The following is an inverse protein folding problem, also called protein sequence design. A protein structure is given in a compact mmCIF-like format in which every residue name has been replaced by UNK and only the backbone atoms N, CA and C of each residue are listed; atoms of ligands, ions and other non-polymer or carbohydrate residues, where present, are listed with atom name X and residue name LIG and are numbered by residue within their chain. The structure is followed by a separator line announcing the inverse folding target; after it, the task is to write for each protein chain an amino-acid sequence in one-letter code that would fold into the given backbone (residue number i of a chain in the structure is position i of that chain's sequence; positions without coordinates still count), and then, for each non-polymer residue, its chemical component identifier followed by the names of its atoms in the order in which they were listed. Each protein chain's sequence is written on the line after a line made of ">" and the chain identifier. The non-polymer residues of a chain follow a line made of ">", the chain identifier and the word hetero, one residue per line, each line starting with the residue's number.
data_IF_989978964418
#
_entry.id   IF_989978964418
#
_cell.length_a   1.000
_cell.length_b   1.000
_cell.length_c   1.000
_cell.angle_alpha   90.00
_cell.angle_beta   90.00
_cell.angle_gamma   90.00
#
_symmetry.space_group_name_H-M   'P 1'
#
loop_
_entity.id
_entity.type
_entity.pdbx_description
1 polymer ?
#
# COMPACT_ATOMS: atom_id res chain seq x y z
N UNK A 1 7.89 33.34 32.57
CA UNK A 1 8.02 32.95 30.90
C UNK A 1 8.08 31.98 30.82
N UNK A 2 8.19 30.59 31.36
CA UNK A 2 8.79 29.32 31.06
C UNK A 2 7.16 28.81 30.64
N UNK A 3 5.72 29.14 31.02
CA UNK A 3 4.56 28.56 30.49
C UNK A 3 4.68 28.81 29.07
N UNK A 4 4.77 30.16 28.73
CA UNK A 4 5.25 30.44 26.59
C UNK A 4 5.95 29.92 26.30
N UNK A 5 6.99 29.14 26.88
CA UNK A 5 7.93 28.24 26.26
C UNK A 5 7.18 26.79 26.04
N UNK A 6 6.66 26.41 27.15
CA UNK A 6 5.92 25.35 27.07
C UNK A 6 4.75 25.22 26.06
N UNK A 7 4.12 26.13 26.16
CA UNK A 7 2.83 26.14 25.23
C UNK A 7 3.54 26.63 23.80
N UNK A 8 4.37 26.80 23.37
CA UNK A 8 5.42 26.55 21.95
C UNK A 8 5.86 25.25 21.68
N UNK A 9 6.39 24.86 22.49
CA UNK A 9 6.59 23.23 22.55
C UNK A 9 5.08 22.46 22.14
N UNK A 10 4.18 22.34 23.01
CA UNK A 10 3.10 21.71 22.49
C UNK A 10 2.22 22.31 21.35
N UNK A 11 1.75 23.26 20.55
CA UNK A 11 2.32 23.77 19.54
C UNK A 11 2.77 23.00 18.55
N UNK A 12 4.12 23.24 18.46
CA UNK A 12 4.74 22.29 17.96
C UNK A 12 4.63 21.06 17.79
N UNK A 13 4.25 20.11 18.70
CA UNK A 13 3.63 18.59 18.87
C UNK A 13 2.50 18.50 18.24
N UNK A 14 1.37 19.75 18.34
CA UNK A 14 0.70 19.41 17.69
C UNK A 14 0.34 19.49 16.68
N UNK A 15 1.00 20.28 15.78
CA UNK A 15 1.35 20.38 14.14
C UNK A 15 2.08 19.98 13.80
N UNK A 16 2.90 18.95 14.34
CA UNK A 16 3.44 17.60 14.28
C UNK A 16 2.53 16.54 13.89
N UNK A 17 1.63 16.24 14.62
CA UNK A 17 0.84 14.81 14.81
C UNK A 17 -0.88 14.95 14.03
N UNK A 18 -1.28 16.39 14.24
CA UNK A 18 -2.14 16.42 13.19
C UNK A 18 -2.21 15.66 11.94
N UNK A 19 -1.00 16.15 10.85
CA UNK A 19 -1.51 15.47 9.43
C UNK A 19 -1.27 14.16 9.20
N UNK A 20 -0.71 13.34 10.66
CA UNK A 20 -0.61 11.95 10.59
C UNK A 20 -2.61 11.39 10.25
N UNK A 21 -3.57 11.99 10.57
CA UNK A 21 -4.87 11.55 10.17
C UNK A 21 -5.30 11.98 9.11
N UNK A 22 -4.51 12.59 7.74
CA UNK A 22 -5.41 12.98 6.87
C UNK A 22 -4.39 12.69 5.78
N UNK A 23 -4.34 11.26 5.50
CA UNK A 23 -4.00 10.65 5.10
C UNK A 23 -4.89 10.15 4.27
N UNK A 24 -5.36 10.64 3.11
CA UNK A 24 -5.77 10.10 2.23
C UNK A 24 -5.40 9.16 1.42
N UNK A 25 -5.16 7.94 1.47
CA UNK A 25 -4.93 6.86 1.23
C UNK A 25 -6.13 5.49 0.89
N UNK A 26 -6.40 4.48 -0.19
CA UNK A 26 -6.33 3.11 -0.37
C UNK A 26 -6.05 2.78 0.47
N UNK A 27 -7.30 2.07 1.36
CA UNK A 27 -6.73 1.02 2.49
C UNK A 27 -7.13 -0.36 1.46
N UNK A 28 -5.99 -1.18 1.90
CA UNK A 28 -6.07 -2.72 1.80
C UNK A 28 -6.46 -3.77 2.19
N UNK A 29 -7.61 -3.06 3.09
CA UNK A 29 -8.76 -3.98 3.71
C UNK A 29 -10.18 -3.85 3.21
N UNK A 30 -9.96 -2.98 2.34
CA UNK A 30 -11.49 -2.50 1.44
C UNK A 30 -10.77 -2.21 0.20
N UNK A 31 -9.99 -1.75 -0.49
CA UNK A 31 -10.01 -1.36 -2.04
C UNK A 31 -9.23 -2.42 -2.57
N UNK A 32 -7.71 -3.46 -2.19
CA UNK A 32 -7.62 -4.55 -2.65
C UNK A 32 -8.32 -5.53 -2.97
N UNK A 33 -9.20 -6.47 -1.64
CA UNK A 33 -10.38 -7.03 -2.04
C UNK A 33 -11.13 -6.84 -2.76
N UNK A 34 -11.68 -5.32 -2.98
CA UNK A 34 -12.58 -4.91 -3.92
C UNK A 34 -12.61 -4.96 -5.59
N UNK A 35 -11.19 -4.75 -5.94
CA UNK A 35 -10.71 -4.41 -6.65
C UNK A 35 -10.55 -5.74 -7.64
N UNK A 36 -9.82 -6.55 -6.52
CA UNK A 36 -9.45 -8.18 -6.56
C UNK A 36 -11.08 -9.17 -7.06
N UNK A 37 -12.03 -8.61 -6.65
CA UNK A 37 -13.22 -9.07 -6.09
C UNK A 37 -14.04 -8.34 -7.95
N UNK A 38 -13.79 -7.59 -8.58
CA UNK A 38 -14.52 -7.04 -9.90
C UNK A 38 -13.51 -7.61 -11.25
N UNK A 39 -12.04 -8.19 -10.67
CA UNK A 39 -11.62 -8.80 -11.93
C UNK A 39 -11.33 -10.06 -11.92
N UNK A 40 -11.96 -10.49 -10.87
CA UNK A 40 -12.08 -11.84 -11.18
C UNK A 40 -13.33 -12.23 -12.29
N UNK A 41 -14.73 -11.52 -11.37
CA UNK A 41 -15.61 -11.46 -11.92
C UNK A 41 -15.77 -10.93 -13.69
N UNK A 42 -15.11 -9.63 -13.91
CA UNK A 42 -14.70 -9.95 -15.11
C UNK A 42 -13.88 -10.66 -15.98
N UNK A 43 -13.23 -11.44 -15.41
CA UNK A 43 -12.55 -12.97 -15.89
C UNK A 43 -13.24 -13.69 -16.16
N UNK A 44 -13.86 -14.40 -14.92
CA UNK A 44 -15.43 -15.12 -15.31
C UNK A 44 -16.26 -15.01 -16.48
N UNK A 45 -16.14 -13.73 -17.21
CA UNK A 45 -17.55 -13.30 -17.41
C UNK A 45 -16.28 -13.45 -18.92
N UNK A 46 -15.65 -12.73 -19.29
CA UNK A 46 -14.66 -13.28 -20.78
C UNK A 46 -14.01 -14.80 -21.17
N UNK A 47 -13.87 -15.33 -19.87
CA UNK A 47 -13.11 -16.72 -19.54
C UNK A 47 -14.23 -17.62 -19.27
N UNK A 48 -15.23 -18.21 -19.49
CA UNK A 48 -15.96 -19.41 -18.75
C UNK A 48 -15.88 -20.36 -18.54
N UNK A 49 -14.92 -21.09 -19.71
CA UNK A 49 -14.44 -22.13 -19.95
C UNK A 49 -13.32 -22.58 -18.56
N UNK A 50 -12.75 -21.13 -18.13
CA UNK A 50 -11.75 -20.78 -17.05
C UNK A 50 -11.99 -20.47 -15.62
N UNK A 51 -13.28 -20.51 -15.81
CA UNK A 51 -14.05 -19.44 -14.57
C UNK A 51 -13.32 -20.41 -13.48
N UNK A 52 -13.19 -19.00 -12.71
CA UNK A 52 -12.32 -19.18 -10.77
C UNK A 52 -13.60 -19.17 -10.02
N UNK A 53 -13.59 -20.44 -9.46
CA UNK A 53 -15.02 -20.92 -8.61
C UNK A 53 -15.24 -19.57 -7.45
N UNK A 54 -16.13 -19.78 -6.46
CA UNK A 54 -16.46 -19.10 -5.73
C UNK A 54 -15.28 -18.71 -4.40
N UNK A 55 -15.37 -20.54 -3.98
CA UNK A 55 -14.29 -20.54 -3.27
C UNK A 55 -12.77 -19.86 -3.73
N UNK A 56 -12.46 -20.08 -4.83
CA UNK A 56 -10.92 -19.71 -5.21
C UNK A 56 -11.05 -18.23 -5.17
N UNK A 57 -12.04 -17.41 -5.22
CA UNK A 57 -12.37 -15.91 -5.19
C UNK A 57 -11.95 -15.57 -4.22
N UNK A 58 -12.87 -16.39 -2.95
CA UNK A 58 -12.46 -15.78 -1.83
C UNK A 58 -11.22 -16.01 -1.11
N UNK A 59 -9.93 -17.08 -1.46
CA UNK A 59 -8.76 -17.36 -1.45
C UNK A 59 -7.82 -16.04 -1.82
N UNK A 60 -8.01 -15.66 -3.56
CA UNK A 60 -7.67 -14.45 -4.01
C UNK A 60 -7.32 -13.66 -3.61
N UNK A 61 -8.86 -12.69 -3.00
CA UNK A 61 -9.08 -11.90 -2.59
C UNK A 61 -8.97 -11.76 -0.90
N UNK A 62 -8.24 -12.80 0.10
CA UNK A 62 -8.08 -12.99 0.94
C UNK A 62 -6.17 -12.51 0.69
N UNK A 63 -5.59 -13.28 -0.38
CA UNK A 63 -4.39 -12.94 -0.86
C UNK A 63 -3.63 -11.46 -0.98
N UNK A 64 -4.90 -10.89 -1.36
CA UNK A 64 -4.51 -9.18 -2.40
C UNK A 64 -4.27 -8.68 -0.77
N UNK A 65 -5.18 -9.19 -0.18
CA UNK A 65 -5.30 -8.45 1.30
C UNK A 65 -3.90 -8.89 2.27
N UNK A 66 -3.39 -9.50 2.35
CA UNK A 66 -2.45 -10.24 2.95
C UNK A 66 -1.19 -9.98 2.46
N UNK A 67 -1.10 -9.29 1.57
CA UNK A 67 0.32 -8.78 0.49
C UNK A 67 1.06 -7.48 1.39
N UNK A 68 -0.29 -7.28 2.24
CA UNK A 68 0.28 -5.44 2.83
C UNK A 68 0.78 -6.27 4.46
N UNK A 69 0.64 -7.35 4.60
CA UNK A 69 1.15 -7.82 6.18
C UNK A 69 2.87 -8.03 6.11
N UNK A 70 3.42 -6.94 6.91
CA UNK A 70 5.03 -7.00 6.95
C UNK A 70 5.66 -8.16 7.15
N UNK A 71 6.89 -8.29 5.99
CA UNK A 71 7.87 -6.98 5.69
C UNK A 71 7.20 -7.04 4.23
N UNK A 72 6.38 -8.13 4.05
CA UNK A 72 5.74 -8.17 2.32
C UNK A 72 5.79 -7.14 1.59
N UNK A 73 4.83 -6.11 2.44
CA UNK A 73 4.64 -4.41 1.82
C UNK A 73 6.11 -3.62 1.38
N UNK A 74 7.37 -3.96 1.42
CA UNK A 74 8.11 -3.62 0.81
C UNK A 74 8.67 -3.89 -0.38
N UNK A 75 7.81 -5.11 -0.66
CA UNK A 75 8.01 -4.91 -2.23
C UNK A 75 6.87 -4.11 -2.90
N UNK A 76 6.21 -3.51 -2.56
CA UNK A 76 5.01 -2.52 -3.27
C UNK A 76 5.46 -1.71 -4.08
N UNK A 77 6.45 -1.51 -4.01
CA UNK A 77 7.73 -0.40 -4.98
C UNK A 77 7.90 -0.90 -6.25
N UNK A 78 7.74 -0.30 -7.70
CA UNK A 78 8.56 -0.37 -8.51
C UNK A 78 8.79 0.91 -8.97
N UNK A 79 10.25 0.87 -9.65
CA UNK A 79 10.38 2.08 -10.18
C UNK A 79 10.76 1.32 -11.95
N UNK A 80 10.00 1.90 -13.21
CA UNK A 80 9.91 1.42 -14.55
C UNK A 80 11.02 1.96 -15.07
N UNK A 81 11.54 3.35 -14.96
CA UNK A 81 12.65 4.19 -15.73
C UNK A 81 13.97 3.14 -15.58
N UNK A 82 14.19 2.71 -14.38
CA UNK A 82 15.69 1.80 -14.09
C UNK A 82 15.12 0.09 -13.92
N UNK A 83 13.80 -0.37 -14.03
CA UNK A 83 13.54 -1.74 -13.76
C UNK A 83 13.99 -2.20 -12.40
N UNK A 84 13.38 -1.32 -11.10
CA UNK A 84 13.88 -1.89 -9.81
C UNK A 84 12.65 -1.87 -8.62
N UNK A 85 12.90 -2.55 -7.86
CA UNK A 85 12.07 -2.29 -6.51
C UNK A 85 12.44 -1.35 -5.64
N UNK A 86 11.89 -1.33 -4.33
CA UNK A 86 12.63 -0.14 -3.11
C UNK A 86 13.98 -0.32 -3.21
N UNK A 87 14.87 0.62 -3.09
CA UNK A 87 16.35 0.38 -2.98
C UNK A 87 16.62 1.22 -1.74
N UNK A 88 16.93 0.55 -0.69
CA UNK A 88 17.39 1.04 0.33
C UNK A 88 18.56 1.81 0.37
N UNK A 89 19.78 1.40 -0.42
CA UNK A 89 20.81 1.78 -0.73
C UNK A 89 20.94 2.16 -2.18
N UNK A 90 22.04 3.30 -2.37
CA UNK A 90 22.35 4.01 -3.26
C UNK A 90 23.03 3.04 -4.30
N UNK A 91 22.34 2.39 -5.86
CA UNK A 91 23.35 1.84 -6.12
C UNK A 91 24.95 2.59 -6.55
N UNK A 92 26.08 2.01 -6.37
CA UNK A 92 27.52 2.14 -6.59
C UNK A 92 27.21 2.71 -8.22
N UNK A 93 27.06 3.56 -8.47
CA UNK A 93 27.21 4.20 -10.10
C UNK A 93 28.64 3.98 -10.75
N UNK A 94 28.25 2.33 -11.14
CA UNK A 94 29.33 2.13 -12.33
C UNK A 94 30.06 2.84 -13.31
N UNK A 95 30.89 3.93 -12.50
CA UNK A 95 31.31 5.13 -14.16
C UNK A 95 32.07 3.99 -15.54
N UNK A 96 31.71 4.02 -16.43
CA UNK A 96 31.99 3.48 -17.44
C UNK A 96 33.41 3.97 -17.55
#
# INVERSE_FOLDING_TARGET
>A
MENRRIIKYILIFIIFILPFNFILAYSDTTTHPALTDEIIDLFNHYYPDLKISDQEKALIKKGSTDEDIAPRWMQHFYDPIYNRGLVLVKPITYQP
#
